data_IF_886565697876
#
_entry.id   IF_886565697876
#
_cell.length_a   1.000
_cell.length_b   1.000
_cell.length_c   1.000
_cell.angle_alpha   90.00
_cell.angle_beta   90.00
_cell.angle_gamma   90.00
#
_symmetry.space_group_name_H-M   'P 1'
#
loop_
_entity.id
_entity.type
_entity.pdbx_description
1 polymer ?
#
# COMPACT_ATOMS: atom_id res chain seq x y z
N UNK A 1 -8.09 21.82 -15.33
CA UNK A 1 -9.40 22.60 -15.58
C UNK A 1 -10.66 22.80 -14.96
N UNK A 2 -10.57 22.07 -13.68
CA UNK A 2 -11.32 22.02 -12.52
C UNK A 2 -11.63 23.58 -11.74
N UNK A 3 -10.92 24.21 -11.96
CA UNK A 3 -10.27 25.47 -10.84
C UNK A 3 -10.70 26.90 -11.35
N UNK A 4 -11.14 26.61 -12.74
CA UNK A 4 -11.75 27.71 -14.00
C UNK A 4 -12.97 27.81 -13.60
N UNK A 5 -13.63 27.03 -13.70
CA UNK A 5 -14.86 26.23 -13.29
C UNK A 5 -15.86 27.05 -11.89
N UNK A 6 -14.95 26.70 -10.83
CA UNK A 6 -15.50 27.25 -9.72
C UNK A 6 -15.31 28.37 -9.44
N UNK A 7 -14.10 29.56 -9.98
CA UNK A 7 -13.98 30.79 -10.16
C UNK A 7 -14.98 31.49 -11.03
N UNK A 8 -15.45 30.73 -11.93
CA UNK A 8 -16.76 31.40 -12.75
C UNK A 8 -18.07 30.99 -11.91
N UNK A 9 -18.06 30.02 -11.32
CA UNK A 9 -19.43 30.28 -10.25
C UNK A 9 -19.34 31.26 -9.14
N UNK A 10 -18.41 31.53 -8.60
CA UNK A 10 -18.26 32.37 -7.59
C UNK A 10 -18.48 34.10 -8.15
N UNK A 11 -18.10 34.20 -9.39
CA UNK A 11 -17.95 35.10 -10.21
C UNK A 11 -19.55 35.68 -10.40
N UNK A 12 -20.56 34.96 -10.71
CA UNK A 12 -21.54 34.84 -10.99
C UNK A 12 -22.62 34.86 -9.92
N UNK A 13 -22.39 35.19 -8.64
CA UNK A 13 -22.79 35.25 -7.36
C UNK A 13 -22.74 36.65 -7.31
N UNK A 14 -21.75 37.20 -7.92
CA UNK A 14 -21.15 38.65 -7.97
C UNK A 14 -21.99 39.48 -8.90
N UNK A 15 -22.07 39.56 -10.13
CA UNK A 15 -23.24 39.63 -10.93
C UNK A 15 -24.72 39.81 -11.11
N UNK A 16 -25.17 39.51 -10.07
CA UNK A 16 -26.71 39.31 -9.70
C UNK A 16 -26.86 40.11 -8.78
N UNK A 17 -26.13 41.32 -8.66
CA UNK A 17 -26.87 42.51 -8.08
C UNK A 17 -26.65 43.96 -8.77
N UNK A 18 -27.90 43.80 -9.84
CA UNK A 18 -29.10 45.13 -9.96
C UNK A 18 -29.97 45.03 -9.06
N UNK A 19 -30.54 46.73 -8.48
CA UNK A 19 -31.99 47.21 -7.90
C UNK A 19 -31.71 46.63 -6.01
N UNK A 20 -31.08 47.77 -5.47
CA UNK A 20 -31.67 47.99 -4.27
C UNK A 20 -31.60 49.49 -4.09
N UNK A 21 -31.65 50.65 -5.48
CA UNK A 21 -31.73 51.54 -5.38
C UNK A 21 -32.99 52.02 -4.50
N UNK A 22 -33.09 52.98 -3.04
CA UNK A 22 -34.11 53.86 -3.11
C UNK A 22 -35.02 52.98 -2.47
N UNK A 23 -35.52 52.52 -1.49
CA UNK A 23 -36.70 52.57 -0.78
C UNK A 23 -36.59 52.70 0.95
N UNK A 24 -36.89 53.68 1.28
CA UNK A 24 -36.78 54.22 2.78
C UNK A 24 -38.28 53.82 2.74
N UNK A 25 -38.03 52.72 3.59
CA UNK A 25 -39.06 52.10 4.75
C UNK A 25 -38.55 52.02 6.04
N UNK A 26 -38.74 52.66 7.06
CA UNK A 26 -38.20 52.28 8.64
C UNK A 26 -38.81 51.15 9.02
N UNK A 27 -38.42 49.89 8.80
CA UNK A 27 -39.21 48.63 9.62
C UNK A 27 -38.08 48.01 10.44
N UNK A 28 -37.77 47.81 12.00
CA UNK A 28 -36.61 46.98 12.52
C UNK A 28 -36.13 45.96 11.87
N UNK A 29 -37.07 45.04 11.17
CA UNK A 29 -37.12 44.18 10.44
C UNK A 29 -35.87 44.07 9.40
N UNK A 30 -36.06 45.16 8.54
CA UNK A 30 -35.58 45.05 7.31
C UNK A 30 -34.08 45.73 7.69
N UNK A 31 -33.67 46.93 8.49
CA UNK A 31 -32.22 47.23 9.25
C UNK A 31 -31.73 45.57 9.81
N UNK A 32 -31.99 45.13 10.31
CA UNK A 32 -31.56 43.81 11.34
C UNK A 32 -31.12 42.59 10.25
N UNK A 33 -31.98 42.91 9.09
CA UNK A 33 -31.72 41.91 7.82
C UNK A 33 -30.53 42.25 7.28
N UNK A 34 -30.60 43.59 6.67
CA UNK A 34 -29.43 44.32 6.05
C UNK A 34 -27.92 44.64 6.89
N UNK A 35 -28.13 44.42 8.17
CA UNK A 35 -26.80 44.55 9.16
C UNK A 35 -26.49 42.91 8.53
N UNK A 36 -27.36 41.90 9.29
CA UNK A 36 -26.78 40.45 9.09
C UNK A 36 -26.46 40.05 7.45
N UNK A 37 -26.78 40.47 6.69
CA UNK A 37 -26.36 40.44 5.37
C UNK A 37 -24.71 40.85 4.94
N UNK A 38 -24.46 42.25 5.33
CA UNK A 38 -23.38 43.10 6.10
C UNK A 38 -22.05 42.07 6.37
N UNK A 39 -22.23 41.76 7.96
CA UNK A 39 -21.79 40.79 8.66
C UNK A 39 -21.56 39.42 7.88
N UNK A 40 -22.31 38.83 6.97
CA UNK A 40 -22.39 37.65 6.63
C UNK A 40 -21.48 37.32 4.86
N UNK A 41 -21.21 39.17 4.18
CA UNK A 41 -20.30 39.77 3.49
C UNK A 41 -19.20 39.67 3.70
N UNK A 42 -18.81 40.18 4.86
CA UNK A 42 -17.47 40.92 5.24
C UNK A 42 -17.38 39.38 6.06
N UNK A 43 -17.81 38.51 6.95
CA UNK A 43 -17.37 37.07 6.86
C UNK A 43 -16.79 36.08 5.55
N UNK A 44 -17.10 36.17 4.66
CA UNK A 44 -17.32 35.59 3.36
C UNK A 44 -15.82 36.22 2.86
N UNK A 45 -15.64 37.41 2.65
CA UNK A 45 -14.75 38.30 2.69
C UNK A 45 -13.88 38.64 3.24
N UNK A 46 -13.65 38.01 4.33
CA UNK A 46 -12.34 37.68 5.41
C UNK A 46 -11.83 36.33 5.16
N UNK A 47 -12.85 35.35 4.86
CA UNK A 47 -12.57 34.01 4.49
C UNK A 47 -12.19 33.79 2.83
N UNK A 48 -12.22 34.89 2.23
CA UNK A 48 -12.26 34.43 0.62
C UNK A 48 -10.82 35.13 1.16
N UNK A 49 -10.31 35.84 1.42
CA UNK A 49 -8.94 37.14 2.04
C UNK A 49 -8.30 35.90 2.50
N UNK A 50 -8.31 34.84 3.29
CA UNK A 50 -7.59 34.30 3.91
C UNK A 50 -7.40 33.02 3.34
N UNK A 51 -8.12 32.75 2.72
CA UNK A 51 -8.07 31.63 1.22
C UNK A 51 -7.10 32.05 0.56
N UNK A 52 -6.89 33.50 -0.21
CA UNK A 52 -6.01 33.79 -1.09
C UNK A 52 -4.80 34.18 -0.24
N UNK A 53 -4.62 34.27 0.93
CA UNK A 53 -3.18 34.26 1.20
C UNK A 53 -2.64 33.38 1.93
N UNK A 54 -3.39 32.33 2.31
CA UNK A 54 -2.58 31.13 1.98
C UNK A 54 -1.76 30.94 0.92
N UNK A 55 -0.38 30.56 1.80
CA UNK A 55 0.68 30.33 0.84
C UNK A 55 0.44 29.64 0.34
N UNK A 56 -0.31 29.64 -1.60
CA UNK A 56 0.41 28.88 -2.25
C UNK A 56 1.87 28.29 -2.13
N UNK A 57 1.48 26.59 -1.52
CA UNK A 57 2.93 25.65 -1.44
C UNK A 57 3.50 26.08 -3.00
N UNK A 58 5.13 26.87 -3.01
CA UNK A 58 5.52 26.82 -4.11
C UNK A 58 5.71 25.64 -4.90
N UNK A 59 5.93 25.80 -6.07
CA UNK A 59 5.81 24.61 -7.12
C UNK A 59 6.90 23.52 -6.53
N UNK A 60 8.22 24.08 -5.97
CA UNK A 60 9.31 23.55 -5.08
C UNK A 60 8.73 22.44 -4.14
N UNK A 61 8.62 23.10 -3.13
CA UNK A 61 7.99 22.22 -2.11
C UNK A 61 6.42 21.17 -2.35
N UNK A 62 5.78 21.53 -3.35
CA UNK A 62 5.03 20.64 -4.00
C UNK A 62 5.66 19.49 -4.53
N UNK A 63 6.90 19.89 -5.18
CA UNK A 63 7.57 18.55 -5.64
C UNK A 63 8.06 17.86 -4.84
N UNK A 64 8.91 18.46 -3.77
CA UNK A 64 9.55 17.84 -2.55
C UNK A 64 8.96 16.71 -2.01
N UNK A 65 7.84 17.31 -1.25
CA UNK A 65 6.95 16.72 -0.67
C UNK A 65 6.11 15.39 -1.35
N UNK A 66 5.92 15.33 -3.05
CA UNK A 66 5.75 14.37 -3.52
C UNK A 66 7.09 13.50 -3.69
N UNK A 67 8.08 13.95 -3.69
CA UNK A 67 9.45 12.78 -3.59
C UNK A 67 9.41 12.47 -2.80
N UNK A 68 9.09 13.01 -1.02
CA UNK A 68 9.31 12.67 0.19
C UNK A 68 8.45 11.51 0.12
N UNK A 69 7.18 11.75 -0.03
CA UNK A 69 6.08 10.53 -0.46
C UNK A 69 6.37 9.27 -1.07
N UNK A 70 6.87 9.60 -1.76
CA UNK A 70 7.17 8.60 -2.92
C UNK A 70 8.57 7.46 -2.40
N UNK A 71 9.76 8.52 -1.50
CA UNK A 71 10.33 7.45 -1.09
C UNK A 71 10.08 6.52 -0.22
N UNK A 72 9.33 7.54 0.79
CA UNK A 72 8.60 6.92 2.37
C UNK A 72 7.73 5.55 1.55
N UNK A 73 6.99 5.37 0.65
CA UNK A 73 6.43 4.60 0.18
C UNK A 73 7.22 3.41 -0.41
N UNK A 74 8.43 3.51 -1.41
CA UNK A 74 9.45 2.19 -1.58
C UNK A 74 9.85 1.37 0.10
N UNK A 75 10.82 2.58 0.37
CA UNK A 75 10.94 2.11 2.01
C UNK A 75 10.40 1.11 2.69
N UNK A 76 8.71 1.35 2.63
CA UNK A 76 7.86 0.93 3.58
C UNK A 76 7.33 -0.36 3.06
N UNK A 77 7.11 -0.32 1.42
CA UNK A 77 7.15 -1.67 0.92
C UNK A 77 8.39 -2.56 0.66
N UNK A 78 9.68 -2.28 0.46
CA UNK A 78 11.08 -2.52 0.70
C UNK A 78 10.92 -3.46 2.20
N UNK A 79 10.77 -2.95 3.20
CA UNK A 79 10.35 -3.12 4.11
C UNK A 79 9.60 -4.33 4.82
N UNK A 80 8.52 -4.28 4.11
CA UNK A 80 7.59 -5.10 4.13
C UNK A 80 7.86 -6.16 3.51
N UNK A 81 8.46 -6.45 2.35
CA UNK A 81 8.65 -7.91 1.73
C UNK A 81 10.11 -8.17 2.35
N UNK A 82 11.21 -7.28 2.81
CA UNK A 82 12.32 -7.98 3.44
C UNK A 82 11.79 -8.96 5.21
N UNK A 83 10.67 -8.35 5.61
CA UNK A 83 10.19 -9.23 6.37
C UNK A 83 9.29 -10.29 5.96
N UNK A 84 8.67 -10.42 4.68
CA UNK A 84 7.96 -11.54 4.33
C UNK A 84 9.46 -12.72 3.68
N UNK A 85 10.25 -12.24 3.12
CA UNK A 85 11.52 -12.90 2.59
C UNK A 85 11.83 -13.68 4.34
N UNK A 86 12.09 -13.02 5.42
CA UNK A 86 12.47 -13.61 6.21
C UNK A 86 11.95 -14.59 7.37
N UNK A 87 10.51 -14.13 7.43
CA UNK A 87 9.66 -15.11 7.69
C UNK A 87 9.36 -16.41 6.29
N UNK A 88 9.17 -16.17 5.25
CA UNK A 88 9.56 -17.25 4.25
C UNK A 88 11.13 -18.22 4.63
N UNK A 89 11.87 -17.74 4.94
CA UNK A 89 12.85 -18.74 5.13
C UNK A 89 12.36 -19.61 6.67
N UNK A 90 12.60 -19.05 7.48
CA UNK A 90 11.76 -19.18 9.12
C UNK A 90 10.64 -20.76 8.27
N UNK A 91 9.30 -20.27 7.43
CA UNK A 91 9.00 -21.51 7.30
C UNK A 91 9.57 -22.64 6.56
N UNK A 92 10.11 -22.07 5.46
CA UNK A 92 11.30 -23.49 4.78
C UNK A 92 12.19 -24.09 5.78
N UNK A 93 12.74 -23.75 6.38
CA UNK A 93 13.76 -24.17 7.86
C UNK A 93 12.65 -25.22 8.50
N UNK A 94 11.68 -24.80 8.62
CA UNK A 94 10.51 -25.64 10.02
C UNK A 94 10.36 -26.54 8.84
N UNK A 95 9.68 -26.58 7.54
CA UNK A 95 9.70 -27.75 6.91
C UNK A 95 10.56 -28.46 6.37
N UNK A 96 11.65 -28.48 6.11
CA UNK A 96 13.07 -29.28 6.16
C UNK A 96 13.14 -30.21 7.29
N UNK A 97 13.13 -29.44 7.86
CA UNK A 97 12.74 -30.35 9.73
C UNK A 97 12.05 -30.95 9.64
N UNK A 98 10.85 -31.37 9.26
CA UNK A 98 9.76 -32.15 8.91
C UNK A 98 9.89 -33.39 7.77
N UNK A 99 10.39 -32.69 6.43
CA UNK A 99 11.09 -33.66 5.61
C UNK A 99 12.04 -34.57 6.45
N UNK A 100 13.17 -34.26 6.87
CA UNK A 100 14.05 -34.95 7.30
C UNK A 100 13.79 -35.73 8.51
N UNK A 101 12.72 -35.70 9.55
CA UNK A 101 11.82 -36.07 10.23
C UNK A 101 11.11 -37.62 9.36
N UNK A 102 10.52 -37.33 8.29
CA UNK A 102 9.61 -38.17 7.54
C UNK A 102 10.54 -39.28 6.55
N UNK A 103 11.70 -38.58 5.98
CA UNK A 103 12.74 -39.39 5.59
C UNK A 103 13.33 -40.68 6.80
N UNK A 104 13.73 -40.00 7.78
CA UNK A 104 14.25 -40.86 8.67
C UNK A 104 13.62 -42.04 9.20
N UNK A 105 12.17 -42.01 9.20
CA UNK A 105 11.22 -42.95 9.37
C UNK A 105 10.85 -43.35 8.00
N UNK A 106 11.40 -43.63 6.75
CA UNK A 106 11.33 -43.97 5.78
C UNK A 106 10.75 -43.86 4.71
N UNK A 107 9.62 -42.79 4.62
CA UNK A 107 9.21 -42.13 4.09
C UNK A 107 9.46 -41.52 2.82
N UNK A 108 8.52 -42.05 1.53
CA UNK A 108 9.23 -41.67 0.31
C UNK A 108 9.19 -39.35 0.27
N UNK A 109 10.13 -38.79 0.42
CA UNK A 109 10.25 -37.78 0.53
C UNK A 109 10.71 -36.99 -0.93
N UNK A 110 10.81 -37.40 -2.07
CA UNK A 110 11.18 -37.48 -2.72
C UNK A 110 10.49 -35.58 -3.28
N UNK A 111 9.41 -35.50 -3.53
CA UNK A 111 8.52 -34.62 -4.00
C UNK A 111 8.41 -33.31 -3.39
N UNK A 112 8.41 -33.93 -1.97
CA UNK A 112 8.51 -32.44 -1.19
C UNK A 112 10.14 -32.14 -0.93
N UNK A 113 11.17 -32.72 -1.17
CA UNK A 113 12.50 -32.10 -1.45
C UNK A 113 12.76 -31.87 -2.47
N UNK A 114 12.31 -32.18 -3.47
CA UNK A 114 12.21 -30.92 -4.99
C UNK A 114 11.07 -29.58 -4.36
N UNK A 115 10.24 -29.60 -4.04
CA UNK A 115 9.97 -28.42 -3.76
C UNK A 115 10.65 -27.74 -2.86
N UNK A 116 11.02 -28.24 -2.11
CA UNK A 116 11.52 -27.62 -1.01
C UNK A 116 12.95 -26.82 -1.80
N UNK A 117 13.73 -27.80 -2.64
CA UNK A 117 14.84 -26.94 -3.47
C UNK A 117 14.66 -26.20 -4.00
N UNK A 118 13.39 -25.72 -5.10
CA UNK A 118 12.76 -24.85 -5.68
C UNK A 118 12.28 -23.79 -5.05
N UNK A 119 11.72 -23.96 -3.81
CA UNK A 119 11.90 -22.51 -2.80
C UNK A 119 12.98 -22.00 -2.44
N UNK A 120 13.70 -22.89 -2.20
CA UNK A 120 15.23 -22.34 -1.94
C UNK A 120 15.33 -21.28 -2.89
N UNK A 121 15.68 -21.65 -3.85
CA UNK A 121 16.41 -20.75 -5.15
C UNK A 121 15.49 -19.56 -5.50
N UNK A 122 13.84 -19.63 -5.16
CA UNK A 122 13.57 -18.51 -5.30
C UNK A 122 13.50 -17.77 -3.90
N UNK A 123 13.67 -17.95 -2.54
CA UNK A 123 13.57 -17.24 -1.97
C UNK A 123 15.10 -16.73 -1.93
N UNK A 124 16.39 -17.12 -2.39
CA UNK A 124 17.82 -17.08 -2.85
C UNK A 124 17.48 -15.39 -3.94
N UNK A 125 16.61 -15.68 -4.80
CA UNK A 125 16.55 -14.57 -5.80
C UNK A 125 15.74 -13.52 -5.34
N UNK A 126 14.48 -13.85 -4.42
CA UNK A 126 14.27 -12.73 -4.00
C UNK A 126 14.57 -11.59 -2.73
N UNK A 127 16.05 -12.47 -1.95
CA UNK A 127 16.96 -11.68 -0.78
C UNK A 127 17.59 -11.03 -2.15
N UNK A 128 18.48 -11.82 -3.24
CA UNK A 128 19.64 -10.74 -3.91
C UNK A 128 18.97 -10.22 -4.68
N UNK A 129 17.70 -9.59 -5.17
CA UNK A 129 17.08 -8.42 -5.54
C UNK A 129 16.56 -7.67 -4.70
N UNK A 130 16.07 -7.88 -3.13
CA UNK A 130 16.23 -6.89 -1.91
C UNK A 130 17.12 -6.14 -1.93
N UNK A 131 18.50 -7.51 -1.59
CA UNK A 131 19.66 -6.61 -1.30
C UNK A 131 20.31 -5.52 -2.66
N UNK A 132 19.97 -5.84 -3.65
CA UNK A 132 20.21 -4.68 -4.48
C UNK A 132 19.68 -3.37 -4.52
N UNK A 133 17.78 -3.65 -4.35
CA UNK A 133 17.12 -2.83 -3.95
C UNK A 133 17.37 -1.70 -2.59
N UNK A 134 18.18 -2.26 -1.61
CA UNK A 134 18.97 -1.83 -0.04
C UNK A 134 19.18 -0.89 -0.45
N UNK A 135 20.46 -0.89 -1.10
CA UNK A 135 21.46 0.10 -1.58
C UNK A 135 20.84 1.42 -2.59
N UNK A 136 19.62 1.29 -3.41
CA UNK A 136 19.18 2.08 -3.85
C UNK A 136 17.90 2.59 -3.50
N UNK A 137 17.37 2.37 -2.68
CA UNK A 137 15.55 2.83 -1.77
C UNK A 137 15.55 4.07 -1.44
N UNK A 138 16.94 4.40 -0.72
CA UNK A 138 16.85 6.20 -0.37
C UNK A 138 17.40 7.17 -1.01
N UNK A 139 17.69 6.75 -2.72
CA UNK A 139 17.93 7.57 -3.54
C UNK A 139 17.16 7.90 -4.61
N UNK A 140 16.29 6.77 -4.59
CA UNK A 140 14.81 6.73 -5.38
C UNK A 140 14.13 7.99 -5.33
N UNK A 141 14.54 9.31 -6.06
CA UNK A 141 13.75 10.52 -6.36
C UNK A 141 13.29 10.61 -7.48
N UNK A 142 13.58 10.39 -8.72
CA UNK A 142 13.76 10.19 -9.87
C UNK A 142 12.77 9.10 -10.31
N UNK A 143 11.63 9.54 -11.58
CA UNK A 143 10.87 8.63 -11.97
C UNK A 143 11.76 7.05 -12.64
N UNK A 144 12.37 7.42 -13.84
CA UNK A 144 13.25 5.79 -14.06
C UNK A 144 13.34 5.06 -12.63
N UNK A 145 14.21 5.59 -11.95
CA UNK A 145 14.60 4.95 -10.57
C UNK A 145 13.98 3.78 -9.82
N UNK A 146 12.19 4.77 -9.73
CA UNK A 146 11.39 4.75 -8.97
C UNK A 146 10.59 3.61 -9.98
N UNK A 147 10.35 3.04 -11.06
CA UNK A 147 10.10 2.42 -12.17
C UNK A 147 11.05 0.97 -11.89
N UNK A 148 12.10 1.06 -11.75
CA UNK A 148 13.27 -0.20 -11.70
C UNK A 148 12.59 -0.51 -10.58
N UNK A 149 12.35 -0.10 -9.46
CA UNK A 149 12.73 -0.76 -8.17
C UNK A 149 11.30 -1.36 -7.69
N UNK A 150 10.42 -0.59 -8.53
CA UNK A 150 8.92 -1.09 -8.52
C UNK A 150 8.87 -2.22 -9.14
N UNK A 151 9.79 -2.70 -10.58
CA UNK A 151 9.67 -3.68 -11.44
C UNK A 151 10.63 -4.78 -10.19
N UNK A 152 11.45 -4.60 -9.86
CA UNK A 152 12.31 -5.53 -9.26
C UNK A 152 11.10 -6.08 -7.43
N UNK A 153 10.95 -5.08 -7.67
CA UNK A 153 9.88 -5.32 -6.12
C UNK A 153 8.75 -6.57 -6.64
N UNK A 154 7.64 -5.90 -8.08
CA UNK A 154 7.02 -7.05 -8.62
C UNK A 154 7.45 -8.30 -8.58
N UNK A 155 8.88 -8.64 -8.82
CA UNK A 155 9.53 -9.98 -8.90
C UNK A 155 9.50 -10.33 -7.83
N UNK A 156 10.03 -10.06 -6.81
CA UNK A 156 10.25 -10.48 -5.26
C UNK A 156 8.76 -10.78 -4.98
N UNK A 157 7.72 -10.43 -4.95
CA UNK A 157 6.38 -10.36 -4.76
C UNK A 157 5.79 -11.83 -5.49
N UNK A 158 6.24 -12.52 -6.79
CA UNK A 158 6.05 -13.18 -7.57
C UNK A 158 6.89 -14.54 -6.89
N UNK A 159 7.96 -14.23 -6.68
CA UNK A 159 8.73 -15.28 -5.70
C UNK A 159 8.17 -15.74 -4.92
N UNK A 160 7.78 -14.87 -3.70
CA UNK A 160 7.08 -15.45 -2.69
C UNK A 160 6.00 -15.49 -2.63
N UNK A 161 5.28 -15.00 -3.65
CA UNK A 161 3.91 -16.29 -3.89
C UNK A 161 4.22 -17.43 -4.57
N UNK A 162 5.52 -17.86 -5.48
CA UNK A 162 5.75 -19.30 -5.61
C UNK A 162 6.35 -20.22 -4.40
N UNK A 163 6.55 -19.32 -3.50
CA UNK A 163 7.36 -20.20 -2.45
C UNK A 163 6.06 -20.73 -1.59
N UNK A 164 5.24 -19.50 -1.18
CA UNK A 164 4.07 -20.11 -0.79
C UNK A 164 3.21 -21.42 -1.92
N UNK A 165 3.13 -21.33 -2.79
CA UNK A 165 3.08 -22.64 -3.58
C UNK A 165 3.58 -23.98 -3.30
N UNK A 166 4.84 -23.67 -3.19
CA UNK A 166 5.40 -24.94 -3.23
C UNK A 166 5.82 -25.11 -1.21
N UNK A 167 5.88 -24.14 -0.72
CA UNK A 167 5.32 -24.37 0.60
C UNK A 167 4.18 -25.34 1.56
N UNK A 168 2.85 -25.20 0.41
CA UNK A 168 1.51 -25.55 0.20
C UNK A 168 1.67 -27.16 -0.28
N UNK A 169 2.26 -27.56 -1.20
CA UNK A 169 3.24 -28.84 -1.77
C UNK A 169 3.39 -29.49 -0.49
N UNK A 170 4.03 -28.90 -0.31
CA UNK A 170 5.23 -30.16 0.95
C UNK A 170 4.13 -30.14 2.13
N UNK A 171 3.51 -29.21 2.55
CA UNK A 171 2.78 -29.03 3.77
C UNK A 171 1.68 -30.61 3.29
N UNK A 172 0.55 -30.47 2.30
CA UNK A 172 0.41 -31.93 1.91
C UNK A 172 1.43 -33.13 1.48
N UNK A 173 2.12 -32.96 0.79
CA UNK A 173 2.94 -34.54 0.86
C UNK A 173 3.40 -34.74 2.31
N UNK A 174 3.63 -33.74 3.48
CA UNK A 174 3.76 -34.58 4.61
C UNK A 174 2.55 -34.75 4.64
N UNK A 175 1.47 -34.37 5.14
CA UNK A 175 -0.02 -34.88 5.84
C UNK A 175 -0.07 -36.24 5.00
N UNK A 176 0.24 -36.74 3.78
CA UNK A 176 -0.28 -37.59 3.25
C UNK A 176 0.41 -38.68 4.32
N UNK A 177 1.51 -38.58 4.83
CA UNK A 177 2.20 -39.73 5.73
C UNK A 177 1.64 -39.63 6.94
N UNK A 178 0.90 -38.40 7.45
CA UNK A 178 0.50 -39.01 8.81
C UNK A 178 -0.63 -39.89 8.80
N UNK A 179 -1.92 -39.57 7.64
CA UNK A 179 -2.89 -40.43 7.27
C UNK A 179 -2.74 -42.02 7.08
N UNK A 180 -1.34 -42.06 6.51
CA UNK A 180 -0.97 -43.47 5.64
C UNK A 180 -0.73 -44.12 7.36
N UNK A 181 -0.12 -43.74 8.37
CA UNK A 181 0.39 -44.05 9.66
C UNK A 181 -0.91 -44.57 10.18
N UNK A 182 -1.75 -43.59 10.27
CA UNK A 182 -2.80 -43.91 11.21
C UNK A 182 -4.16 -45.31 10.34
N UNK A 183 -3.73 -45.40 9.07
CA UNK A 183 -4.69 -46.21 8.67
C UNK A 183 -4.28 -47.56 8.76
N UNK A 184 -3.08 -47.78 8.81
CA UNK A 184 -2.56 -49.07 9.02
C UNK A 184 -1.93 -49.14 10.92
N UNK A 185 -1.85 -48.08 11.55
CA UNK A 185 -2.49 -48.69 13.23
C UNK A 185 -3.83 -49.17 13.36
N UNK A 186 -5.12 -48.90 12.76
CA UNK A 186 -6.42 -49.06 13.05
C UNK A 186 -6.54 -50.80 12.13
N UNK A 187 -6.05 -50.96 11.05
CA UNK A 187 -6.31 -52.94 10.15
C UNK A 187 -5.19 -53.83 11.55
N UNK A 188 -3.88 -52.93 11.92
CA UNK A 188 -3.17 -54.09 13.11
C UNK A 188 -4.28 -54.24 14.39
N UNK A 189 -4.89 -53.26 15.06
CA UNK A 189 -6.13 -53.57 16.02
C UNK A 189 -7.80 -54.45 15.88
N UNK A 190 -7.41 -55.05 14.36
CA UNK A 190 -8.45 -55.60 14.09
C UNK A 190 -8.40 -56.82 14.41
N UNK A 191 -7.59 -57.30 13.80
CA UNK A 191 -7.01 -59.21 13.86
C UNK A 191 -7.00 -59.18 15.57
#
# INVERSE_FOLDING_TARGET
MKVLAFILMAAGILLVAPVLTLAEDTSPSATKRIENLKQKVEDVRENIKARVEEPKLTREQIREEKTIKVRKSIIAIFESYSRLTMKAGQLLDKLQARIDRAKAAGENTTAAETAMKDARVKLADATKILDDIKGKKDTAVDKPTFLQIRKKLQTVHKDLNAIRLDAAKIISSLRSFNSQKESTKSSEKSE
#
